data_IF_816850755534
#
_entry.id   IF_816850755534
#
_cell.length_a   1.000
_cell.length_b   1.000
_cell.length_c   1.000
_cell.angle_alpha   90.00
_cell.angle_beta   90.00
_cell.angle_gamma   90.00
#
_symmetry.space_group_name_H-M   'P 1'
#
loop_
_entity.id
_entity.type
_entity.pdbx_description
1 polymer ?
#
# COMPACT_ATOMS: atom_id res chain seq x y z
N UNK A 1 3.43 18.17 -36.27
CA UNK A 1 3.04 16.74 -35.66
C UNK A 1 3.74 17.58 -34.08
N UNK A 2 2.07 18.42 -33.20
CA UNK A 2 2.88 18.60 -32.19
C UNK A 2 1.19 18.53 -31.71
N UNK A 3 1.16 17.28 -30.60
CA UNK A 3 -0.76 17.53 -30.19
C UNK A 3 -0.76 16.45 -29.50
N UNK A 4 0.26 15.99 -28.52
CA UNK A 4 0.11 15.22 -27.51
C UNK A 4 0.44 15.45 -26.47
N UNK A 5 0.63 16.56 -25.67
CA UNK A 5 1.31 16.68 -24.40
C UNK A 5 0.04 17.19 -23.33
N UNK A 6 -1.11 17.64 -23.86
CA UNK A 6 -2.09 18.54 -23.53
C UNK A 6 -3.10 17.59 -22.45
N UNK A 7 -3.55 16.78 -23.05
CA UNK A 7 -4.97 16.10 -22.80
C UNK A 7 -4.63 14.85 -21.50
N UNK A 8 -3.21 14.80 -21.68
CA UNK A 8 -2.64 13.97 -20.71
C UNK A 8 -2.44 14.82 -19.09
N UNK A 9 -2.33 16.04 -19.11
CA UNK A 9 -1.67 16.45 -18.09
C UNK A 9 -3.20 17.20 -17.06
N UNK A 10 -4.01 17.57 -18.03
CA UNK A 10 -5.44 17.90 -17.66
C UNK A 10 -5.89 16.19 -16.97
N UNK A 11 -5.88 15.42 -16.91
CA UNK A 11 -6.52 14.07 -16.40
C UNK A 11 -5.82 14.02 -14.96
N UNK A 12 -4.42 14.33 -15.15
CA UNK A 12 -3.64 14.31 -13.60
C UNK A 12 -3.93 14.70 -12.68
N UNK A 13 -5.32 15.25 -12.24
CA UNK A 13 -5.71 15.85 -11.18
C UNK A 13 -6.59 15.00 -10.66
N UNK A 14 -6.84 13.79 -11.02
CA UNK A 14 -7.75 12.88 -10.66
C UNK A 14 -7.12 11.75 -10.27
N UNK A 15 -5.83 11.37 -10.66
CA UNK A 15 -5.05 10.44 -10.82
C UNK A 15 -3.84 10.15 -9.84
N UNK A 16 -3.82 9.13 -9.01
CA UNK A 16 -3.05 8.94 -7.71
C UNK A 16 -1.46 9.50 -7.96
N UNK A 17 -0.84 10.23 -7.34
CA UNK A 17 0.54 10.35 -7.33
C UNK A 17 1.45 9.59 -6.67
N UNK A 18 0.66 8.19 -6.76
CA UNK A 18 2.26 7.51 -6.54
C UNK A 18 2.52 7.05 -7.43
N UNK A 19 4.27 6.58 -7.29
CA UNK A 19 4.87 6.42 -8.04
C UNK A 19 5.36 5.11 -8.32
N UNK A 20 5.20 4.46 -9.49
CA UNK A 20 5.84 3.23 -10.06
C UNK A 20 6.87 3.14 -9.83
N UNK A 21 7.47 1.84 -9.20
CA UNK A 21 8.96 1.00 -9.61
C UNK A 21 8.76 -0.20 -10.06
N UNK A 22 9.21 -0.05 -11.23
CA UNK A 22 9.17 -1.68 -12.34
C UNK A 22 10.84 -2.32 -11.96
N UNK A 23 10.98 -3.58 -11.12
CA UNK A 23 12.17 -3.72 -11.51
C UNK A 23 12.79 -4.80 -12.25
N UNK A 24 13.96 -3.38 -12.42
CA UNK A 24 14.95 -4.38 -13.98
C UNK A 24 16.34 -4.77 -13.03
N UNK A 25 17.50 -5.43 -13.84
CA UNK A 25 18.41 -6.07 -14.02
C UNK A 25 19.42 -4.89 -12.93
N UNK A 26 19.15 -3.39 -13.04
CA UNK A 26 20.28 -2.44 -12.66
C UNK A 26 19.80 -2.14 -11.36
N UNK A 27 18.68 -1.81 -10.99
CA UNK A 27 17.80 -1.18 -9.88
C UNK A 27 17.47 -2.10 -9.11
N UNK A 28 17.77 -2.98 -9.46
CA UNK A 28 16.93 -4.11 -8.04
C UNK A 28 17.58 -4.03 -7.05
N UNK A 29 16.62 -3.89 -5.78
CA UNK A 29 16.83 -4.12 -4.36
C UNK A 29 16.38 -5.57 -3.89
N UNK A 30 17.23 -5.70 -2.92
CA UNK A 30 17.11 -7.29 -3.14
C UNK A 30 17.46 -7.59 -1.17
N UNK A 31 17.09 -8.36 -0.80
CA UNK A 31 17.32 -8.76 0.81
C UNK A 31 18.59 -8.50 1.06
N UNK A 32 19.73 -8.95 0.69
CA UNK A 32 20.67 -8.64 0.84
C UNK A 32 21.41 -7.63 0.38
N UNK A 33 20.54 -6.28 -0.05
CA UNK A 33 20.67 -4.82 0.12
C UNK A 33 20.04 -4.01 1.81
N UNK A 34 19.86 -4.68 2.57
CA UNK A 34 18.79 -4.46 3.66
C UNK A 34 19.38 -4.86 4.81
N UNK A 35 20.13 -4.04 5.71
CA UNK A 35 20.38 -4.56 6.99
C UNK A 35 19.99 -4.79 8.23
N UNK A 36 19.61 -5.23 9.03
CA UNK A 36 19.30 -5.67 10.41
C UNK A 36 17.70 -5.69 10.36
N UNK A 37 17.09 -6.64 9.75
CA UNK A 37 15.93 -6.88 9.29
C UNK A 37 15.67 -8.37 9.41
N UNK A 38 16.26 -9.68 10.02
CA UNK A 38 17.07 -11.10 9.74
C UNK A 38 15.32 -11.35 10.39
N UNK A 39 14.72 -10.77 11.45
CA UNK A 39 13.47 -11.63 11.99
C UNK A 39 12.01 -11.11 10.98
N UNK A 40 12.21 -9.97 10.59
CA UNK A 40 11.51 -9.44 9.26
C UNK A 40 11.22 -10.49 8.24
N UNK A 41 12.68 -10.56 7.61
CA UNK A 41 12.67 -11.28 6.35
C UNK A 41 12.24 -13.08 6.00
N UNK A 42 12.22 -13.62 7.58
CA UNK A 42 11.62 -14.66 7.33
C UNK A 42 9.89 -14.63 7.27
N UNK A 43 9.27 -13.83 7.39
CA UNK A 43 7.90 -13.84 7.43
C UNK A 43 7.57 -12.86 5.73
N UNK A 44 8.21 -12.32 5.26
CA UNK A 44 8.41 -11.59 4.03
C UNK A 44 9.14 -12.43 2.92
N UNK A 45 9.61 -13.50 3.05
CA UNK A 45 9.51 -14.32 2.20
C UNK A 45 8.28 -14.80 1.53
N UNK A 46 7.80 -15.39 3.43
CA UNK A 46 6.73 -16.16 2.34
C UNK A 46 5.41 -14.98 1.62
N UNK A 47 5.74 -14.16 1.81
CA UNK A 47 5.25 -13.20 0.52
C UNK A 47 5.63 -13.16 -0.17
N UNK A 48 6.92 -13.23 -0.61
CA UNK A 48 7.98 -13.50 -1.91
C UNK A 48 7.38 -14.25 -2.64
N UNK A 49 7.48 -16.02 -2.05
CA UNK A 49 6.69 -17.33 -2.58
C UNK A 49 5.56 -17.03 -2.77
N UNK A 50 4.18 -16.45 -1.83
CA UNK A 50 3.28 -16.15 -2.88
C UNK A 50 3.30 -15.09 -3.77
N UNK A 51 3.53 -14.17 -3.95
CA UNK A 51 3.49 -13.25 -5.63
C UNK A 51 4.59 -13.84 -6.42
N UNK A 52 5.30 -14.91 -6.27
CA UNK A 52 5.80 -15.79 -7.38
C UNK A 52 5.08 -16.60 -8.19
N UNK A 53 4.02 -17.45 -7.08
CA UNK A 53 3.60 -18.77 -7.32
C UNK A 53 2.12 -18.73 -6.59
N UNK A 54 1.33 -17.32 -6.81
CA UNK A 54 0.25 -17.58 -6.13
C UNK A 54 -1.16 -18.59 -6.38
N UNK A 55 -0.62 -19.62 -7.55
CA UNK A 55 -1.89 -20.90 -7.46
C UNK A 55 -1.42 -21.45 -6.07
N UNK A 56 -0.28 -22.10 -5.85
CA UNK A 56 0.40 -22.64 -4.92
C UNK A 56 -0.87 -22.99 -3.64
N UNK A 57 -1.15 -21.18 -2.98
CA UNK A 57 -1.70 -20.81 -2.08
C UNK A 57 -2.87 -21.35 -1.76
N UNK A 58 -3.76 -20.35 -3.47
CA UNK A 58 -5.11 -21.13 -3.45
C UNK A 58 -5.63 -22.15 -3.73
N UNK A 59 -4.57 -22.82 -3.99
CA UNK A 59 -4.92 -24.80 -4.16
C UNK A 59 -4.87 -25.16 -2.66
N UNK A 60 -4.30 -24.99 -1.92
CA UNK A 60 -3.92 -25.69 -0.58
C UNK A 60 -5.42 -24.78 0.48
N UNK A 61 -5.47 -23.71 -0.34
CA UNK A 61 -6.88 -23.06 0.56
C UNK A 61 -6.04 -22.50 1.84
N UNK A 62 -4.91 -22.03 1.35
CA UNK A 62 -4.09 -21.32 2.26
C UNK A 62 -4.51 -19.85 2.60
N UNK A 63 -4.47 -18.87 3.34
CA UNK A 63 -4.73 -17.73 3.84
C UNK A 63 -3.38 -17.01 3.93
N UNK A 64 -3.72 -16.55 3.27
CA UNK A 64 -2.52 -15.10 2.54
C UNK A 64 -2.92 -13.79 3.02
N UNK A 65 -1.64 -13.23 3.63
CA UNK A 65 -2.18 -11.77 4.28
C UNK A 65 -2.27 -10.80 3.20
N UNK A 66 -3.32 -10.06 3.53
CA UNK A 66 -3.25 -8.97 2.12
C UNK A 66 -2.48 -7.55 2.38
N UNK A 67 -2.66 -7.70 3.73
CA UNK A 67 -1.12 -6.38 4.34
C UNK A 67 -0.62 -6.44 5.39
N UNK A 68 0.16 -5.89 5.52
CA UNK A 68 1.44 -5.96 6.22
C UNK A 68 1.78 -5.31 7.09
N UNK A 69 2.16 -4.69 8.04
CA UNK A 69 2.17 -3.40 8.87
C UNK A 69 3.20 -3.22 9.58
N UNK A 70 4.30 -2.58 9.16
CA UNK A 70 5.56 -2.64 9.07
C UNK A 70 5.51 -1.40 10.16
N UNK A 71 5.92 -1.57 11.40
CA UNK A 71 6.08 -0.95 12.66
C UNK A 71 7.47 -0.17 12.95
N UNK A 72 8.10 0.83 13.27
CA UNK A 72 9.39 1.34 13.76
C UNK A 72 9.44 2.97 13.58
N UNK A 73 10.35 3.38 14.02
CA UNK A 73 10.66 4.85 14.43
C UNK A 73 11.19 5.53 12.28
N UNK A 74 10.86 6.73 12.05
CA UNK A 74 11.15 6.98 10.76
C UNK A 74 12.93 6.47 10.42
N UNK A 75 13.38 6.35 9.22
CA UNK A 75 14.67 5.78 9.16
C UNK A 75 15.19 4.94 9.17
N UNK A 76 14.10 3.24 9.53
CA UNK A 76 14.81 2.36 9.77
C UNK A 76 14.45 1.48 8.81
N UNK A 77 14.47 1.99 7.95
CA UNK A 77 14.59 1.28 6.15
C UNK A 77 13.31 0.60 6.16
N UNK A 78 12.26 0.91 6.51
CA UNK A 78 10.67 0.14 6.11
C UNK A 78 10.54 0.38 4.52
N UNK A 79 10.82 1.64 4.03
CA UNK A 79 11.00 1.83 2.88
C UNK A 79 11.96 0.84 1.71
N UNK A 80 12.68 0.78 2.15
CA UNK A 80 14.07 -0.15 1.06
C UNK A 80 13.39 -1.50 1.55
N UNK A 81 13.57 -2.28 2.27
CA UNK A 81 12.37 -3.33 3.01
C UNK A 81 11.32 -3.89 1.59
N UNK A 82 10.58 -2.51 1.98
CA UNK A 82 9.49 -2.66 0.93
C UNK A 82 9.66 -3.20 -0.57
N UNK A 83 10.47 -2.57 -1.08
CA UNK A 83 11.48 -2.68 -2.29
C UNK A 83 12.06 -3.91 -2.73
N UNK A 84 12.72 -4.22 -1.17
CA UNK A 84 13.46 -5.54 -1.39
C UNK A 84 12.89 -6.72 -1.73
N UNK A 85 11.54 -6.63 -0.91
CA UNK A 85 9.84 -7.68 -1.37
C UNK A 85 9.84 -7.47 -2.35
N UNK A 86 9.48 -6.36 -3.33
CA UNK A 86 9.30 -6.02 -4.79
C UNK A 86 10.29 -6.96 -5.78
N UNK A 87 11.45 -6.60 -5.49
CA UNK A 87 12.46 -6.84 -5.88
C UNK A 87 12.95 -8.57 -5.77
N UNK A 88 12.72 -9.01 -4.76
CA UNK A 88 12.84 -10.33 -4.83
C UNK A 88 11.58 -11.38 -5.29
N UNK A 89 10.18 -10.78 -5.64
CA UNK A 89 9.36 -10.94 -6.08
C UNK A 89 9.21 -11.06 -7.53
N UNK A 90 10.04 -9.93 -8.33
CA UNK A 90 10.32 -9.34 -9.37
C UNK A 90 8.83 -8.66 -9.54
N UNK A 91 8.11 -8.02 -8.83
CA UNK A 91 6.84 -7.53 -8.97
C UNK A 91 6.75 -6.01 -9.17
N UNK A 92 6.56 -5.10 -9.35
CA UNK A 92 5.97 -3.71 -10.04
C UNK A 92 5.77 -3.45 -8.07
N UNK A 93 6.17 -2.12 -7.59
CA UNK A 93 6.28 -1.42 -6.36
C UNK A 93 5.55 -0.21 -6.65
N UNK A 94 4.09 0.29 -5.90
CA UNK A 94 3.95 1.26 -6.21
C UNK A 94 4.03 1.73 -4.29
N UNK A 95 4.18 3.26 -4.63
CA UNK A 95 4.71 3.56 -3.38
C UNK A 95 3.60 5.17 -3.09
N UNK A 96 3.43 5.34 -2.25
CA UNK A 96 2.87 6.71 -1.71
C UNK A 96 3.16 7.06 -0.25
N UNK A 97 2.37 8.22 0.26
CA UNK A 97 2.66 8.26 1.72
C UNK A 97 0.75 9.11 2.22
N UNK A 98 0.72 7.94 3.23
CA UNK A 98 -0.56 8.92 3.63
C UNK A 98 -0.90 10.02 3.61
N UNK A 99 -0.01 11.09 3.86
CA UNK A 99 -0.28 12.58 4.08
C UNK A 99 -0.55 12.80 2.92
N UNK A 100 -0.24 12.25 1.69
CA UNK A 100 -0.65 13.03 0.18
C UNK A 100 -2.23 12.85 0.30
N UNK A 101 -2.80 11.81 0.45
CA UNK A 101 -4.29 11.66 0.74
C UNK A 101 -5.10 12.82 1.27
N UNK A 102 -4.73 12.98 2.46
CA UNK A 102 -5.46 14.51 3.50
C UNK A 102 -5.25 15.59 2.67
N UNK A 103 -4.29 16.05 1.95
CA UNK A 103 -3.87 16.96 1.83
C UNK A 103 -4.90 17.93 0.13
N UNK A 104 -5.79 17.20 0.46
CA UNK A 104 -6.89 17.29 -0.61
C UNK A 104 -7.67 18.12 -0.37
N UNK A 105 -9.24 18.25 -1.49
CA UNK A 105 -10.27 18.69 -1.48
C UNK A 105 -11.00 17.48 -1.11
N UNK A 106 -12.52 17.54 -0.54
CA UNK A 106 -12.86 16.79 0.11
C UNK A 106 -13.68 15.34 -0.99
N UNK A 107 -13.37 14.88 -0.88
CA UNK A 107 -13.18 12.91 -1.35
C UNK A 107 -12.39 12.87 -1.95
N UNK A 108 -11.69 13.97 -2.58
CA UNK A 108 -9.40 13.52 -3.31
C UNK A 108 -9.54 12.46 -2.40
N UNK A 109 -9.13 12.44 -1.39
CA UNK A 109 -8.42 11.51 -1.11
C UNK A 109 -9.21 10.29 -1.67
N UNK A 110 -10.04 9.70 -1.12
CA UNK A 110 -10.92 8.53 -1.59
C UNK A 110 -10.64 8.06 -2.77
N UNK A 111 -10.92 9.22 -3.60
CA UNK A 111 -11.06 9.29 -4.97
C UNK A 111 -9.12 8.64 -5.81
N UNK A 112 -8.37 8.97 -4.70
CA UNK A 112 -7.02 8.92 -4.90
C UNK A 112 -6.87 7.63 -4.67
N UNK A 113 -7.58 6.85 -3.61
CA UNK A 113 -6.59 5.58 -3.03
C UNK A 113 -7.63 4.56 -4.14
N UNK A 114 -9.13 5.04 -4.49
CA UNK A 114 -9.35 4.18 -5.84
C UNK A 114 -8.64 3.88 -6.60
N UNK A 115 -7.98 5.42 -7.06
CA UNK A 115 -7.73 4.69 -8.59
C UNK A 115 -6.12 4.07 -8.72
N UNK A 116 -5.81 4.63 -7.51
CA UNK A 116 -4.58 3.67 -6.85
C UNK A 116 -4.66 1.97 -7.35
N UNK A 117 -5.53 1.78 -6.55
CA UNK A 117 -5.98 0.20 -6.26
C UNK A 117 -6.01 -0.02 -7.99
N UNK A 118 -7.01 0.49 -8.88
CA UNK A 118 -7.33 0.55 -10.14
C UNK A 118 -6.01 0.13 -11.39
N UNK A 119 -4.96 1.12 -10.77
CA UNK A 119 -3.99 1.02 -11.13
C UNK A 119 -3.14 -0.19 -10.84
N UNK A 120 -3.04 -0.37 -9.76
CA UNK A 120 -2.71 -1.52 -9.23
C UNK A 120 -3.24 -2.83 -9.89
N UNK A 121 -4.41 -3.12 -9.63
CA UNK A 121 -5.21 -4.25 -10.15
C UNK A 121 -4.30 -4.74 -11.98
N UNK A 122 -4.41 -3.60 -12.54
CA UNK A 122 -3.94 -3.70 -14.28
C UNK A 122 -2.07 -4.26 -14.00
N UNK A 123 -1.61 -4.00 -12.98
CA UNK A 123 -0.19 -4.70 -12.92
C UNK A 123 0.14 -5.60 -11.87
N UNK A 124 -1.20 -5.96 -11.22
CA UNK A 124 -1.18 -7.16 -10.32
C UNK A 124 -0.41 -8.45 -11.09
N UNK A 125 0.82 -9.34 -10.28
CA UNK A 125 0.77 -9.22 -8.87
C UNK A 125 1.47 -8.08 -8.71
N UNK A 126 1.42 -7.38 -8.12
CA UNK A 126 2.25 -6.05 -7.56
C UNK A 126 2.03 -5.94 -6.04
N UNK A 127 3.17 -4.97 -5.53
CA UNK A 127 3.11 -4.36 -4.07
C UNK A 127 2.62 -2.77 -3.83
N UNK A 128 1.55 -2.05 -3.56
CA UNK A 128 1.20 -1.12 -2.73
C UNK A 128 2.03 -0.64 -1.80
N UNK A 129 3.17 0.33 -1.66
CA UNK A 129 3.79 0.56 0.23
C UNK A 129 3.32 2.23 0.03
N UNK A 130 2.07 1.89 1.45
CA UNK A 130 1.65 3.23 2.12
C UNK A 130 2.71 3.88 3.32
N UNK A 131 3.32 4.79 3.15
CA UNK A 131 4.01 5.30 4.15
C UNK A 131 3.20 6.26 4.86
N UNK A 132 3.65 6.03 5.76
CA UNK A 132 2.91 7.25 7.20
C UNK A 132 1.09 6.93 7.22
N UNK A 133 1.05 5.29 7.29
CA UNK A 133 -0.42 5.08 7.55
C UNK A 133 -1.21 5.67 8.37
N UNK A 134 -0.46 5.94 9.51
CA UNK A 134 -0.99 7.04 10.65
C UNK A 134 -1.96 8.39 10.10
N UNK A 135 -1.72 8.78 9.11
CA UNK A 135 -1.98 10.00 8.75
C UNK A 135 -3.62 10.14 8.11
N UNK A 136 -3.55 8.80 7.66
CA UNK A 136 -5.04 8.18 6.90
C UNK A 136 -5.90 7.29 8.24
N UNK A 137 -4.97 6.96 8.63
CA UNK A 137 -5.55 5.40 9.79
C UNK A 137 -5.68 5.89 11.30
N UNK A 138 -5.95 6.93 11.86
CA UNK A 138 -5.96 7.54 13.11
C UNK A 138 -7.51 7.10 13.66
N UNK A 139 -7.68 6.64 15.15
CA UNK A 139 -8.80 6.00 15.16
C UNK A 139 -9.68 7.53 15.00
N UNK A 140 -10.92 7.23 15.25
CA UNK A 140 -12.10 7.78 15.17
C UNK A 140 -12.58 8.15 16.32
N UNK A 141 -11.99 7.53 17.37
CA UNK A 141 -12.87 7.58 19.00
C UNK A 141 -12.56 8.85 19.72
N UNK A 142 -11.34 9.60 18.98
CA UNK A 142 -10.03 10.42 20.02
C UNK A 142 -10.25 12.03 19.09
N UNK A 143 -11.98 12.25 17.93
CA UNK A 143 -11.97 13.52 17.49
C UNK A 143 -12.97 13.82 17.79
N UNK A 144 -13.28 13.86 19.05
CA UNK A 144 -14.26 14.56 19.09
C UNK A 144 -14.31 16.38 19.24
N UNK A 145 -14.94 16.70 18.00
CA UNK A 145 -15.10 18.09 18.48
C UNK A 145 -14.52 19.06 17.14
N UNK A 146 -13.95 18.18 16.01
CA UNK A 146 -13.43 19.02 15.10
C UNK A 146 -14.24 18.51 13.80
N UNK A 147 -14.75 19.32 13.46
CA UNK A 147 -15.69 19.50 11.87
C UNK A 147 -15.10 19.64 10.62
N UNK A 148 -15.61 19.12 9.63
CA UNK A 148 -14.27 19.37 8.64
C UNK A 148 -13.08 18.22 8.19
N UNK A 149 -12.28 18.37 8.55
CA UNK A 149 -10.99 17.05 8.75
C UNK A 149 -11.09 16.13 8.53
N UNK A 150 -11.78 15.45 9.82
CA UNK A 150 -11.97 14.08 9.68
C UNK A 150 -12.55 13.33 9.09
N UNK A 151 -14.14 14.03 8.44
CA UNK A 151 -14.95 13.36 7.70
C UNK A 151 -14.13 12.55 6.15
N UNK A 152 -12.96 13.85 5.57
CA UNK A 152 -12.19 13.29 5.07
C UNK A 152 -11.48 12.46 5.21
N UNK A 153 -10.68 12.56 6.22
CA UNK A 153 -9.82 11.30 6.80
C UNK A 153 -10.57 10.10 6.55
N UNK A 154 -11.59 10.00 7.37
CA UNK A 154 -12.46 8.78 8.00
C UNK A 154 -12.69 8.02 6.28
N UNK A 155 -13.42 9.37 5.04
CA UNK A 155 -14.10 8.79 3.88
C UNK A 155 -12.42 8.29 3.05
N UNK A 156 -11.28 8.53 2.87
CA UNK A 156 -10.01 7.74 2.61
C UNK A 156 -9.98 6.59 3.10
N UNK A 157 -10.13 6.60 4.72
CA UNK A 157 -9.95 5.31 4.96
C UNK A 157 -11.10 4.08 5.08
N UNK A 158 -12.16 4.83 5.23
CA UNK A 158 -13.43 3.45 4.57
C UNK A 158 -12.90 3.40 3.27
N UNK A 159 -12.13 3.76 2.39
CA UNK A 159 -12.40 3.79 0.57
C UNK A 159 -11.09 2.86 0.92
N UNK A 160 -9.83 2.87 1.67
CA UNK A 160 -8.89 2.31 1.85
C UNK A 160 -9.39 0.75 2.43
N UNK A 161 -10.38 0.47 3.27
CA UNK A 161 -10.93 -0.99 3.62
C UNK A 161 -11.30 -1.49 3.07
N UNK A 162 -12.18 -0.72 2.17
CA UNK A 162 -12.83 -1.15 0.85
C UNK A 162 -12.19 -1.90 -0.43
N UNK A 163 -11.36 -1.32 -0.68
CA UNK A 163 -9.85 -1.38 -1.90
C UNK A 163 -9.34 -2.77 -0.74
N UNK A 164 -8.97 -3.19 -0.19
CA UNK A 164 -8.18 -4.03 0.55
C UNK A 164 -9.30 -5.45 0.73
N UNK A 165 -10.73 -5.25 1.49
CA UNK A 165 -11.63 -6.47 1.01
C UNK A 165 -12.17 -6.58 -0.34
N UNK A 166 -11.68 -6.07 -1.49
CA UNK A 166 -12.49 -6.48 -2.44
C UNK A 166 -11.16 -7.76 -3.21
N UNK A 167 -10.33 -7.83 -2.91
CA UNK A 167 -8.84 -9.10 -3.29
C UNK A 167 -9.20 -10.05 -3.06
N UNK A 168 -10.39 -10.49 -2.39
CA UNK A 168 -10.51 -11.93 -1.87
C UNK A 168 -10.14 -12.66 -2.92
N UNK A 169 -10.02 -12.78 -4.08
CA UNK A 169 -10.35 -13.86 -4.98
C UNK A 169 -9.25 -13.57 -6.10
N UNK A 170 -8.31 -12.89 -6.09
CA UNK A 170 -7.14 -12.38 -6.92
C UNK A 170 -6.56 -13.22 -7.66
N UNK A 171 -6.90 -13.92 -8.78
CA UNK A 171 -5.24 -15.14 -9.28
C UNK A 171 -4.58 -13.76 -9.72
N UNK A 172 -4.67 -12.69 -9.82
CA UNK A 172 -3.23 -11.84 -9.25
C UNK A 172 -3.30 -11.05 -8.04
N UNK A 173 -2.43 -11.33 -7.34
CA UNK A 173 -2.74 -10.49 -6.21
C UNK A 173 -2.25 -9.02 -5.96
N UNK A 174 -2.79 -8.52 -4.88
CA UNK A 174 -2.08 -7.15 -4.84
C UNK A 174 -1.83 -6.86 -3.12
N UNK A 175 -0.92 -7.16 -3.03
CA UNK A 175 -0.39 -6.81 -1.94
C UNK A 175 -0.04 -5.55 -1.22
N UNK A 176 -0.71 -5.05 -0.10
CA UNK A 176 -0.39 -3.88 0.81
C UNK A 176 0.53 -3.95 1.83
N UNK A 177 1.70 -3.16 1.59
CA UNK A 177 2.32 -2.99 3.25
C UNK A 177 2.32 -1.01 3.16
N UNK A 178 2.29 -1.49 4.77
CA UNK A 178 2.11 -0.08 5.33
C UNK A 178 2.98 0.26 6.11
N UNK A 179 3.43 1.14 6.63
CA UNK A 179 4.46 1.85 7.40
C UNK A 179 3.68 3.06 8.36
N UNK A 180 4.22 2.36 9.67
CA UNK A 180 3.79 3.68 10.89
C UNK A 180 4.83 3.64 11.98
N UNK A 181 5.15 4.81 12.55
CA UNK A 181 6.22 4.84 13.69
C UNK A 181 4.99 5.12 14.89
N UNK A 182 3.52 5.21 15.09
CA UNK A 182 2.64 5.28 15.66
C UNK A 182 1.54 4.19 15.89
N UNK A 183 1.71 2.91 15.84
CA UNK A 183 0.95 1.78 15.63
C UNK A 183 -0.59 1.87 16.59
N UNK A 184 -0.21 2.32 18.06
CA UNK A 184 -1.12 2.35 18.60
C UNK A 184 -2.62 3.90 18.49
N UNK A 185 -2.35 4.37 17.56
CA UNK A 185 -3.17 5.84 17.41
C UNK A 185 -3.90 4.87 15.98
N UNK A 186 -3.71 3.92 15.80
CA UNK A 186 -4.37 3.35 14.30
C UNK A 186 -6.21 2.96 14.81
N UNK A 187 -6.75 3.20 14.11
CA UNK A 187 -8.23 2.36 13.93
C UNK A 187 -8.17 1.00 13.69
N UNK A 188 -8.84 0.81 14.78
CA UNK A 188 -9.32 -0.91 15.45
C UNK A 188 -9.73 -1.86 13.61
N UNK A 189 -10.10 -1.12 13.24
CA UNK A 189 -10.47 -1.76 11.44
C UNK A 189 -9.48 -1.61 10.80
N UNK A 190 -8.77 -1.31 10.72
CA UNK A 190 -6.97 -1.21 9.59
C UNK A 190 -6.66 -3.09 10.35
N UNK A 191 -6.57 -3.21 11.75
CA UNK A 191 -5.99 -4.30 12.14
C UNK A 191 -7.12 -5.79 12.32
N UNK A 192 -7.93 -5.72 11.80
CA UNK A 192 -9.05 -6.62 11.50
C UNK A 192 -8.21 -7.63 10.97
N UNK A 193 -8.33 -9.11 10.74
CA UNK A 193 -7.96 -10.21 9.83
C UNK A 193 -8.48 -9.94 8.40
N UNK A 194 -7.69 -10.08 7.78
CA UNK A 194 -7.69 -10.01 6.23
C UNK A 194 -7.93 -8.47 5.93
N UNK A 195 -7.30 -8.17 6.87
CA UNK A 195 -6.38 -6.28 6.59
C UNK A 195 -4.76 -6.64 7.07
N UNK A 196 -4.53 -5.65 7.76
CA UNK A 196 -3.31 -5.34 8.44
C UNK A 196 -3.05 -6.50 9.70
N UNK A 197 -2.47 -7.14 9.29
CA UNK A 197 -2.27 -7.96 10.44
C UNK A 197 -0.92 -7.81 11.00
#
# INVERSE_FOLDING_TARGET
>A
SMGGGGAQGALSFTKSKAKVYVPDDESKVTFADVAGVDEAKDELTEIVDFLKKPERYTDIGARIPKGVLLVGPPGTGKTLLSKAVAGEAEVPFFIISGSEFVELFVGAGAARVRDLFEQAKKKAPCIIFIDELDAIGKSRSGSMGVVGGNDEREQTLNQLLTEMDGFASADKPVIVLAATNQPEVLDAALLRPGRFD
#
